data_IF_556698531395
#
_entry.id   IF_556698531395
#
_cell.length_a   1.000
_cell.length_b   1.000
_cell.length_c   1.000
_cell.angle_alpha   90.00
_cell.angle_beta   90.00
_cell.angle_gamma   90.00
#
_symmetry.space_group_name_H-M   'P 1'
#
loop_
_entity.id
_entity.type
_entity.pdbx_description
1 polymer ?
#
# COMPACT_ATOMS: atom_id res chain seq x y z
N UNK A 1 9.82 9.13 -7.40
CA UNK A 1 9.93 9.93 -8.27
C UNK A 1 8.44 10.62 -7.95
N UNK A 2 8.36 11.85 -7.96
CA UNK A 2 6.80 12.54 -7.94
C UNK A 2 6.53 13.09 -9.29
N UNK A 3 5.25 12.55 -9.83
CA UNK A 3 4.95 13.19 -11.47
C UNK A 3 4.64 15.05 -10.92
N UNK A 4 4.63 15.43 -12.58
CA UNK A 4 4.68 17.02 -12.55
C UNK A 4 3.66 17.87 -11.11
N UNK A 5 3.63 18.86 -10.93
CA UNK A 5 2.82 19.73 -10.59
C UNK A 5 1.76 20.78 -11.67
N UNK A 6 0.42 20.30 -11.53
CA UNK A 6 -0.16 21.40 -12.57
C UNK A 6 0.52 22.33 -13.38
N UNK A 7 0.15 22.36 -14.49
CA UNK A 7 0.40 23.30 -15.75
C UNK A 7 2.57 22.58 -16.29
N UNK A 8 2.65 21.69 -15.59
CA UNK A 8 3.49 20.67 -16.34
C UNK A 8 3.09 19.95 -17.21
N UNK A 9 3.63 19.74 -18.82
CA UNK A 9 3.33 18.30 -19.30
C UNK A 9 3.61 17.27 -18.77
N UNK A 10 2.50 16.29 -18.83
CA UNK A 10 2.09 14.99 -18.25
C UNK A 10 2.36 14.22 -19.63
N UNK A 11 2.68 12.78 -19.50
CA UNK A 11 2.90 11.98 -20.42
C UNK A 11 2.29 10.42 -19.70
N UNK A 12 2.06 9.28 -20.71
CA UNK A 12 1.83 7.96 -20.48
C UNK A 12 2.95 7.33 -19.95
N UNK A 13 4.16 7.95 -20.49
CA UNK A 13 5.49 7.10 -19.98
C UNK A 13 5.85 7.68 -19.08
N UNK A 14 5.89 9.19 -18.34
CA UNK A 14 6.24 9.66 -17.02
C UNK A 14 5.13 9.02 -16.10
N UNK A 15 4.22 8.92 -15.98
CA UNK A 15 3.17 7.84 -15.43
C UNK A 15 3.33 6.94 -15.26
N UNK A 16 4.07 5.70 -16.07
CA UNK A 16 4.14 4.28 -16.13
C UNK A 16 6.24 4.25 -15.21
N UNK A 17 7.10 4.89 -15.47
CA UNK A 17 8.31 5.24 -14.99
C UNK A 17 7.70 5.17 -13.52
N UNK A 18 7.03 6.26 -13.16
CA UNK A 18 6.61 6.67 -11.93
C UNK A 18 6.28 5.42 -11.23
N UNK A 19 4.81 4.98 -11.45
CA UNK A 19 4.44 3.41 -11.11
C UNK A 19 5.15 2.35 -11.56
N UNK A 20 6.68 2.28 -11.86
CA UNK A 20 7.46 1.46 -11.56
C UNK A 20 7.26 0.42 -12.88
N UNK A 21 6.73 1.01 -13.72
CA UNK A 21 6.50 0.06 -15.33
C UNK A 21 7.86 1.05 -16.01
N UNK A 22 7.65 0.12 -17.28
CA UNK A 22 8.62 0.55 -18.57
C UNK A 22 8.11 1.60 -19.25
N UNK A 23 8.88 2.93 -19.19
CA UNK A 23 8.16 3.72 -20.13
C UNK A 23 7.40 3.54 -21.68
N UNK A 24 7.42 2.34 -21.98
CA UNK A 24 7.25 1.85 -23.11
C UNK A 24 6.00 0.99 -22.70
N UNK A 25 5.65 0.78 -21.85
CA UNK A 25 4.21 0.00 -21.54
C UNK A 25 3.27 0.35 -22.11
N UNK A 26 2.57 -0.60 -22.70
CA UNK A 26 0.84 -0.27 -23.60
C UNK A 26 0.01 -0.64 -22.40
N UNK A 27 -0.32 0.92 -21.85
CA UNK A 27 -1.56 0.66 -21.11
C UNK A 27 -2.56 1.84 -21.19
N UNK A 28 -4.06 1.77 -21.81
CA UNK A 28 -5.05 2.63 -21.43
C UNK A 28 -4.55 3.25 -20.13
N UNK A 29 -5.64 4.51 -20.63
CA UNK A 29 -5.75 5.27 -19.40
C UNK A 29 -6.96 4.85 -18.34
N UNK A 30 -7.69 4.46 -18.52
CA UNK A 30 -8.67 3.64 -17.81
C UNK A 30 -9.53 2.45 -18.05
N UNK A 31 -9.29 2.69 -19.40
CA UNK A 31 -10.51 1.30 -20.16
C UNK A 31 -12.18 2.06 -20.76
N UNK A 32 -12.67 1.46 -21.54
CA UNK A 32 -13.89 2.10 -21.62
C UNK A 32 -15.56 1.71 -20.53
N UNK A 33 -14.54 1.57 -19.38
CA UNK A 33 -15.73 1.38 -18.21
C UNK A 33 -15.81 2.33 -17.14
N UNK A 34 -16.83 2.55 -16.73
CA UNK A 34 -17.21 3.40 -15.13
C UNK A 34 -15.97 2.90 -13.81
N UNK A 35 -15.92 1.61 -13.93
CA UNK A 35 -14.68 0.91 -13.34
C UNK A 35 -13.14 0.93 -13.95
N UNK A 36 -12.25 1.32 -13.41
CA UNK A 36 -10.88 0.92 -13.84
C UNK A 36 -10.27 -0.41 -14.46
N UNK A 37 -10.24 -0.06 -15.41
CA UNK A 37 -9.67 -1.60 -15.97
C UNK A 37 -8.58 -2.42 -15.33
N UNK A 38 -7.99 -3.54 -15.00
CA UNK A 38 -7.10 -4.08 -14.42
C UNK A 38 -5.69 -3.25 -15.56
N UNK A 39 -4.67 -3.14 -14.72
CA UNK A 39 -3.65 -3.19 -15.53
C UNK A 39 -3.76 -1.80 -16.54
N UNK A 40 -4.66 -0.64 -16.00
CA UNK A 40 -4.89 0.47 -16.77
C UNK A 40 -4.02 1.98 -15.82
N UNK A 41 -3.35 2.74 -16.25
CA UNK A 41 -2.70 3.87 -15.81
C UNK A 41 -4.10 4.44 -14.09
N UNK A 42 -5.03 4.36 -14.17
CA UNK A 42 -6.19 5.08 -13.36
C UNK A 42 -6.36 3.84 -12.42
N UNK A 43 -5.75 2.68 -12.57
CA UNK A 43 -6.40 1.40 -11.66
C UNK A 43 -4.40 1.32 -11.04
N UNK A 44 -3.36 1.59 -11.77
CA UNK A 44 -2.24 1.46 -11.16
C UNK A 44 -1.83 2.61 -9.95
N UNK A 45 -2.47 3.46 -10.22
CA UNK A 45 -2.34 4.58 -9.07
C UNK A 45 -3.50 4.66 -8.16
N UNK A 46 -4.75 3.99 -7.84
CA UNK A 46 -5.60 3.48 -6.74
C UNK A 46 -4.58 3.43 -5.34
N UNK A 47 -5.44 3.81 -4.48
CA UNK A 47 -5.50 3.93 -3.33
C UNK A 47 -4.83 2.48 -2.68
N UNK A 48 -3.80 2.06 -1.99
CA UNK A 48 -3.22 2.95 -1.10
C UNK A 48 -1.97 3.75 -2.32
N UNK A 49 -1.84 3.18 -3.13
CA UNK A 49 -0.07 3.02 -4.00
C UNK A 49 -0.34 5.00 -4.77
N UNK A 50 -1.58 5.63 -4.79
CA UNK A 50 -1.77 7.09 -4.83
C UNK A 50 -3.25 7.15 -4.84
N UNK A 51 -3.80 8.60 -4.61
CA UNK A 51 -5.03 9.43 -4.57
C UNK A 51 -5.49 10.19 -6.17
N UNK A 52 -5.57 9.38 -7.16
CA UNK A 52 -5.85 9.12 -8.51
C UNK A 52 -7.42 8.91 -8.38
N UNK A 53 -8.20 9.74 -8.98
CA UNK A 53 -9.58 9.50 -8.72
C UNK A 53 -10.03 8.30 -9.63
N UNK A 54 -10.64 7.17 -8.72
CA UNK A 54 -11.13 6.17 -9.50
C UNK A 54 -12.52 5.83 -10.35
N UNK A 55 -13.52 7.71 -10.14
CA UNK A 55 -14.48 7.56 -10.78
C UNK A 55 -14.41 8.18 -12.65
N UNK A 56 -15.54 7.81 -13.52
CA UNK A 56 -14.78 8.20 -14.71
C UNK A 56 -16.02 9.57 -14.84
N UNK A 57 -15.34 10.43 -15.43
CA UNK A 57 -13.93 10.52 -16.82
C UNK A 57 -12.85 11.07 -16.19
N UNK A 58 -12.15 9.86 -16.93
CA UNK A 58 -10.71 9.89 -16.36
C UNK A 58 -9.67 10.76 -17.52
N UNK A 59 -8.85 11.26 -17.01
CA UNK A 59 -7.71 12.63 -17.58
C UNK A 59 -6.56 12.33 -16.98
N UNK A 60 -5.22 12.51 -18.16
CA UNK A 60 -4.43 12.37 -17.27
C UNK A 60 -3.85 13.90 -16.34
N UNK A 61 -4.79 14.83 -16.67
CA UNK A 61 -4.67 15.80 -15.57
C UNK A 61 -4.75 15.69 -13.96
N UNK A 62 -5.16 14.15 -13.80
CA UNK A 62 -5.72 13.48 -12.64
C UNK A 62 -4.26 13.09 -11.84
N UNK A 63 -3.11 12.98 -12.44
CA UNK A 63 -2.16 12.49 -12.25
C UNK A 63 -0.76 13.64 -11.42
N UNK A 64 -1.58 14.97 -12.14
CA UNK A 64 -0.68 15.81 -11.90
C UNK A 64 -0.18 15.76 -10.11
N UNK A 65 1.43 15.93 -9.86
CA UNK A 65 1.61 15.82 -8.27
C UNK A 65 1.07 14.34 -7.29
N UNK A 66 1.15 13.66 -8.26
CA UNK A 66 0.79 12.20 -7.55
C UNK A 66 2.10 11.19 -7.70
N UNK A 67 2.29 10.58 -6.55
CA UNK A 67 3.49 9.66 -6.84
C UNK A 67 2.86 8.44 -5.86
N UNK A 68 3.30 7.36 -6.84
CA UNK A 68 3.29 6.02 -6.25
C UNK A 68 4.01 5.76 -5.57
N UNK A 69 3.76 4.77 -4.27
CA UNK A 69 4.34 3.98 -3.02
C UNK A 69 4.19 2.62 -3.85
N UNK A 70 5.16 1.95 -3.43
CA UNK A 70 5.42 0.45 -3.30
C UNK A 70 5.11 0.18 -1.54
N UNK A 71 4.09 -1.24 -1.52
CA UNK A 71 4.28 -1.45 -0.28
C UNK A 71 5.41 -2.46 -0.05
N UNK A 72 5.84 -2.12 1.29
CA UNK A 72 6.91 -3.06 1.89
C UNK A 72 6.28 -4.48 1.97
N UNK A 73 6.89 -5.81 1.59
CA UNK A 73 6.67 -6.78 2.18
C UNK A 73 7.37 -7.29 3.44
N UNK A 74 6.86 -8.01 4.84
CA UNK A 74 7.62 -8.83 5.83
C UNK A 74 6.69 -9.80 5.90
N UNK A 75 7.65 -10.58 6.68
CA UNK A 75 6.87 -12.17 7.27
C UNK A 75 6.45 -12.15 8.87
N UNK A 76 5.24 -12.17 8.66
CA UNK A 76 4.34 -12.70 10.24
C UNK A 76 3.40 -13.66 10.87
N UNK A 77 3.50 -13.73 12.13
CA UNK A 77 2.32 -14.45 12.38
C UNK A 77 0.88 -13.34 12.94
N UNK A 78 -0.27 -14.57 13.42
CA UNK A 78 -1.53 -13.19 13.73
C UNK A 78 -2.12 -14.17 15.09
N UNK A 79 -2.38 -13.27 16.10
CA UNK A 79 -2.92 -13.80 17.34
C UNK A 79 -3.87 -12.60 17.73
N UNK A 80 -4.93 -13.15 18.38
CA UNK A 80 -5.85 -12.51 19.09
C UNK A 80 -5.69 -11.79 20.71
N UNK A 81 -4.43 -12.34 20.59
CA UNK A 81 -3.72 -12.13 21.85
C UNK A 81 -2.07 -11.63 21.95
N UNK A 82 -1.70 -11.27 22.92
CA UNK A 82 -0.20 -11.14 22.93
C UNK A 82 0.66 -12.09 23.10
N UNK A 83 0.33 -12.90 24.32
CA UNK A 83 0.87 -14.35 24.67
C UNK A 83 0.53 -15.17 23.72
N UNK A 84 -0.44 -15.20 23.15
CA UNK A 84 -0.73 -16.30 21.84
C UNK A 84 0.14 -15.90 20.49
N UNK A 85 0.59 -14.84 19.93
CA UNK A 85 1.11 -14.57 19.01
C UNK A 85 2.63 -14.72 19.28
N UNK A 86 3.16 -14.70 20.34
CA UNK A 86 4.21 -14.74 20.61
C UNK A 86 4.61 -16.74 20.45
N UNK A 87 3.88 -17.64 20.89
CA UNK A 87 3.62 -18.61 20.52
C UNK A 87 4.21 -19.48 19.08
N UNK A 88 3.65 -18.33 17.92
CA UNK A 88 3.32 -19.06 16.78
C UNK A 88 4.67 -18.48 15.97
N UNK A 89 4.48 -19.44 15.28
CA UNK A 89 6.16 -19.79 13.80
C UNK A 89 5.18 -18.80 12.79
N UNK A 90 6.14 -17.78 12.21
CA UNK A 90 5.95 -16.53 11.29
C UNK A 90 5.80 -17.42 10.22
N UNK A 91 4.45 -17.28 9.07
CA UNK A 91 4.23 -18.21 8.25
C UNK A 91 3.10 -17.41 7.04
N UNK A 92 3.20 -16.15 7.66
CA UNK A 92 2.17 -15.38 6.52
C UNK A 92 3.13 -14.45 6.13
N UNK A 93 2.59 -13.59 4.95
CA UNK A 93 3.34 -12.56 4.14
C UNK A 93 2.69 -11.61 4.27
N UNK A 94 2.68 -10.06 5.09
CA UNK A 94 2.16 -8.71 4.99
C UNK A 94 3.16 -7.76 4.19
N UNK A 95 1.94 -6.49 4.32
CA UNK A 95 2.71 -5.48 3.49
C UNK A 95 2.16 -4.54 4.12
N UNK A 96 3.04 -3.19 4.60
CA UNK A 96 3.05 -1.84 4.42
C UNK A 96 3.61 -0.82 3.97
N UNK A 97 2.47 0.47 3.94
CA UNK A 97 3.24 1.28 3.38
C UNK A 97 4.62 2.43 4.25
N UNK A 98 5.10 2.47 4.85
CA UNK A 98 6.23 2.47 5.71
C UNK A 98 7.72 2.73 5.06
N UNK A 99 8.30 3.14 5.10
CA UNK A 99 9.67 3.62 4.55
C UNK A 99 10.43 2.29 5.35
N UNK A 100 10.50 1.72 6.05
CA UNK A 100 11.49 0.99 6.85
C UNK A 100 11.08 -0.46 6.09
N UNK A 101 11.98 -1.53 7.36
CA UNK A 101 11.71 -3.13 6.54
C UNK A 101 10.54 -3.52 7.00
N UNK A 102 10.12 -2.95 8.21
CA UNK A 102 9.25 -3.69 8.83
C UNK A 102 8.59 -2.48 9.26
N UNK A 103 6.72 -3.29 9.66
CA UNK A 103 5.93 -1.33 10.14
C UNK A 103 5.85 -0.98 11.35
N UNK A 104 6.09 0.34 11.23
CA UNK A 104 5.97 1.01 12.43
C UNK A 104 5.01 1.93 13.08
N UNK A 105 4.59 2.65 14.00
CA UNK A 105 3.66 3.25 14.62
C UNK A 105 2.93 4.14 13.52
N UNK A 106 2.16 4.41 13.08
CA UNK A 106 1.34 5.34 12.50
C UNK A 106 1.46 4.26 10.94
N UNK A 107 2.49 3.34 10.58
CA UNK A 107 1.92 2.91 9.20
C UNK A 107 0.40 2.22 8.97
N UNK A 108 -0.07 1.77 7.89
CA UNK A 108 -1.29 1.22 7.41
C UNK A 108 -0.75 -0.39 6.85
N UNK A 109 -1.04 -1.48 7.46
CA UNK A 109 -0.64 -2.75 6.98
C UNK A 109 -1.46 -3.28 6.55
N UNK A 110 -1.66 -4.40 5.50
CA UNK A 110 -2.35 -4.53 4.44
C UNK A 110 -2.46 -6.57 4.61
N UNK A 111 -3.01 -7.12 4.10
CA UNK A 111 -2.64 -8.60 3.38
C UNK A 111 -2.81 -8.40 2.63
N UNK A 112 -2.80 -8.01 1.75
CA UNK A 112 -2.09 -8.17 -0.19
C UNK A 112 -1.15 -7.10 -0.46
N UNK A 113 -0.50 -7.42 -1.67
CA UNK A 113 0.41 -6.44 -2.01
C UNK A 113 -0.13 -5.16 -2.91
N UNK A 114 -1.51 -5.24 -3.10
CA UNK A 114 -1.59 -4.18 -3.96
C UNK A 114 -2.81 -3.01 -2.73
N UNK A 115 -2.44 -3.38 -1.86
CA UNK A 115 -2.90 -2.57 -0.50
C UNK A 115 -4.71 -2.07 -0.55
N UNK A 116 -5.19 -3.26 -1.03
CA UNK A 116 -6.77 -3.49 -0.73
C UNK A 116 -7.72 -3.56 0.45
N UNK A 117 -6.92 -4.45 0.94
CA UNK A 117 -7.35 -4.99 2.64
C UNK A 117 -6.45 -4.81 3.63
N UNK A 118 -6.74 -3.81 4.29
CA UNK A 118 -5.94 -3.66 5.75
C UNK A 118 -6.37 -4.75 6.60
N UNK A 119 -5.33 -4.77 7.54
CA UNK A 119 -5.43 -5.95 8.35
C UNK A 119 -5.99 -5.71 9.69
N UNK A 120 -6.91 -6.91 10.24
CA UNK A 120 -7.41 -6.87 11.48
C UNK A 120 -6.94 -6.55 12.34
N UNK A 121 -7.67 -6.11 13.39
CA UNK A 121 -7.50 -5.81 15.20
C UNK A 121 -7.12 -6.61 15.81
N UNK A 122 -5.82 -7.14 15.51
CA UNK A 122 -4.61 -8.44 16.34
C UNK A 122 -3.10 -8.23 16.64
N UNK A 123 -3.04 -8.44 17.14
CA UNK A 123 -1.48 -8.26 17.25
C UNK A 123 -0.91 -10.05 16.53
N UNK A 124 0.30 -9.07 16.23
CA UNK A 124 1.11 -9.02 14.62
C UNK A 124 2.52 -9.42 14.96
N UNK A 125 2.95 -10.75 15.25
CA UNK A 125 4.96 -11.26 15.06
C UNK A 125 5.50 -10.85 14.46
N UNK A 126 6.83 -10.30 14.11
CA UNK A 126 7.55 -10.00 13.33
C UNK A 126 9.00 -10.46 13.43
N UNK A 127 9.78 -10.53 12.76
CA UNK A 127 11.56 -10.90 13.11
C UNK A 127 11.20 -11.85 14.19
N UNK A 128 10.88 -12.88 14.71
CA UNK A 128 10.45 -14.00 15.42
C UNK A 128 10.60 -13.34 16.75
N UNK A 129 10.74 -12.13 17.57
CA UNK A 129 10.48 -11.41 18.49
C UNK A 129 9.60 -9.93 18.96
N UNK A 130 9.49 -9.51 17.65
CA UNK A 130 8.73 -8.09 18.29
C UNK A 130 6.94 -8.46 17.49
N UNK A 131 6.23 -7.57 18.24
CA UNK A 131 5.01 -7.49 18.00
C UNK A 131 4.62 -6.25 18.11
N UNK A 132 3.51 -6.37 16.64
CA UNK A 132 2.88 -4.67 16.65
C UNK A 132 1.36 -4.84 16.94
N UNK A 133 0.62 -4.22 17.41
CA UNK A 133 -0.73 -4.39 17.63
C UNK A 133 -0.92 -3.17 16.48
N UNK A 134 -2.53 -3.68 16.08
CA UNK A 134 -3.22 -2.97 14.94
C UNK A 134 -5.19 -2.72 16.05
N UNK A 135 -5.49 -2.03 15.80
CA UNK A 135 -6.09 -1.34 16.47
C UNK A 135 -7.03 -0.44 15.85
N UNK A 136 -8.63 -0.34 15.72
CA UNK A 136 -9.31 1.24 15.49
C UNK A 136 -9.93 0.57 13.73
N UNK A 137 -9.67 -0.46 13.42
CA UNK A 137 -10.14 -1.40 11.77
C UNK A 137 -9.76 -0.61 10.97
N UNK A 138 -8.74 0.27 10.75
CA UNK A 138 -8.23 1.33 9.67
C UNK A 138 -6.73 0.32 9.28
N UNK A 139 -6.34 -0.56 9.82
CA UNK A 139 -5.10 -1.44 9.75
C UNK A 139 -3.75 -0.94 10.51
N UNK A 140 -3.62 0.54 11.03
CA UNK A 140 -2.99 0.98 11.24
C UNK A 140 -2.30 0.42 12.61
N UNK A 141 -0.93 0.59 12.55
CA UNK A 141 -0.60 0.21 13.58
C UNK A 141 -0.40 1.66 14.93
N UNK A 142 -0.94 0.94 16.20
CA UNK A 142 -0.67 1.62 17.09
C UNK A 142 0.00 2.44 18.05
N UNK A 143 0.13 3.35 18.02
CA UNK A 143 1.09 4.80 18.35
C UNK A 143 1.30 3.91 19.61
N UNK A 144 0.80 3.67 20.90
CA UNK A 144 0.96 3.30 22.44
C UNK A 144 1.43 1.93 21.88
N UNK A 145 1.41 1.24 21.01
CA UNK A 145 2.26 -0.03 21.12
C UNK A 145 2.56 -0.21 20.00
N UNK A 146 3.95 0.08 19.11
CA UNK A 146 4.58 0.45 18.33
C UNK A 146 5.21 -0.82 17.91
N UNK A 147 5.92 -1.63 19.26
CA UNK A 147 6.49 -2.54 18.91
C UNK A 147 6.96 -3.11 20.37
N UNK A 148 6.41 -4.10 20.36
CA UNK A 148 7.48 -5.18 21.84
C UNK A 148 8.11 -6.36 22.04
N UNK A 149 8.04 -6.86 22.57
CA UNK A 149 9.33 -8.07 22.51
C UNK A 149 8.43 -9.21 23.12
N UNK A 150 8.19 -10.24 22.68
CA UNK A 150 8.14 -11.52 23.07
C UNK A 150 9.37 -12.17 23.94
#
# INVERSE_FOLDING_TARGET
MALPAAGNPISANMINVEGQRSGTANAPLSGSSSTPQAGSLVKLYAPPNSNVDQNAPHAYSEFYSKSWSSLTSYSSSTGTTFSGVCALSINQTYYHNGSGTYPAAGDTVYSDSGGTSVLADFYYKFNSTYVIRITGGAGVVNASWPQDIC
#
